data_IF_263278183161
#
_entry.id   IF_263278183161
#
_cell.length_a   1.000
_cell.length_b   1.000
_cell.length_c   1.000
_cell.angle_alpha   90.00
_cell.angle_beta   90.00
_cell.angle_gamma   90.00
#
_symmetry.space_group_name_H-M   'P 1'
#
loop_
_entity.id
_entity.type
_entity.pdbx_description
1 polymer ?
#
# COMPACT_ATOMS: atom_id res chain seq x y z
N UNK A 1 26.64 -11.33 39.73
CA UNK A 1 28.28 -11.48 40.73
C UNK A 1 29.43 -12.12 40.22
N UNK A 2 30.48 -11.44 40.30
CA UNK A 2 31.82 -11.93 39.29
C UNK A 2 32.70 -11.34 39.96
N UNK A 3 33.61 -11.10 40.74
CA UNK A 3 34.94 -11.19 41.15
C UNK A 3 35.58 -11.15 39.62
N UNK A 4 36.43 -10.01 39.48
CA UNK A 4 37.25 -10.00 38.71
C UNK A 4 38.80 -9.25 38.34
N UNK A 5 39.79 -9.95 38.25
CA UNK A 5 40.95 -9.24 38.19
C UNK A 5 41.26 -8.38 37.69
N UNK A 6 42.41 -7.63 38.00
CA UNK A 6 42.57 -6.22 37.69
C UNK A 6 43.02 -6.14 36.31
N UNK A 7 43.54 -7.01 35.23
CA UNK A 7 43.91 -6.88 34.45
C UNK A 7 42.27 -7.10 33.10
N UNK A 8 41.51 -8.13 33.62
CA UNK A 8 40.49 -7.98 33.03
C UNK A 8 39.49 -6.85 33.25
N UNK A 9 39.59 -6.31 34.08
CA UNK A 9 38.73 -4.94 34.61
C UNK A 9 39.71 -3.63 33.51
N UNK A 10 41.28 -3.70 33.52
CA UNK A 10 42.08 -2.90 32.48
C UNK A 10 41.53 -3.32 31.00
N UNK A 11 40.85 -4.63 30.65
CA UNK A 11 40.55 -4.33 29.18
C UNK A 11 39.22 -4.01 29.01
N UNK A 12 38.81 -4.51 29.92
CA UNK A 12 36.67 -3.62 29.75
C UNK A 12 37.24 -2.23 29.78
N UNK A 13 37.75 -2.14 30.38
CA UNK A 13 37.83 -0.22 30.69
C UNK A 13 39.05 0.43 29.71
N UNK A 14 39.42 -0.12 28.94
CA UNK A 14 40.43 -0.32 28.08
C UNK A 14 41.27 1.17 28.52
N UNK A 15 42.17 0.76 29.64
CA UNK A 15 42.98 1.76 30.33
C UNK A 15 44.54 0.81 30.19
N UNK A 16 45.76 1.29 30.30
CA UNK A 16 46.38 0.45 30.60
C UNK A 16 46.77 -0.01 31.99
N UNK A 17 47.32 -1.44 32.35
CA UNK A 17 47.17 -1.68 33.08
C UNK A 17 48.03 -0.82 34.57
N UNK A 18 48.77 -0.55 34.27
CA UNK A 18 49.68 0.21 35.02
C UNK A 18 49.23 1.44 35.79
N UNK A 19 48.08 2.13 34.59
CA UNK A 19 47.32 3.49 35.24
C UNK A 19 45.91 2.81 36.22
N UNK A 20 45.51 1.77 35.98
CA UNK A 20 44.38 1.17 36.53
C UNK A 20 44.74 0.93 37.74
N UNK A 21 46.18 0.37 38.16
CA UNK A 21 46.98 0.03 39.62
C UNK A 21 47.18 1.71 40.18
N UNK A 22 47.75 2.29 39.51
CA UNK A 22 47.98 4.36 40.22
C UNK A 22 46.10 4.48 40.98
N UNK A 23 45.09 4.33 39.70
CA UNK A 23 43.94 4.97 40.15
C UNK A 23 42.97 4.13 41.21
N UNK A 24 43.65 3.21 41.70
CA UNK A 24 43.07 2.11 42.81
C UNK A 24 43.63 2.53 43.63
N UNK A 25 45.10 3.05 43.97
CA UNK A 25 46.03 3.34 44.92
C UNK A 25 45.27 4.51 45.36
N UNK A 26 45.28 5.80 44.22
CA UNK A 26 44.68 6.59 44.49
C UNK A 26 43.26 6.36 45.43
N UNK A 27 42.79 5.41 44.81
CA UNK A 27 40.81 5.24 45.68
C UNK A 27 41.24 4.94 46.80
N UNK A 28 42.55 4.03 47.63
CA UNK A 28 42.73 3.61 48.60
C UNK A 28 42.59 1.92 48.29
N UNK A 29 41.89 1.53 47.57
CA UNK A 29 42.67 0.07 47.45
C UNK A 29 43.93 -0.60 47.08
N UNK A 30 44.30 -1.41 48.12
CA UNK A 30 45.10 -2.16 47.97
C UNK A 30 45.31 -3.51 47.00
N UNK A 31 45.24 -2.89 45.48
CA UNK A 31 45.42 -4.00 44.54
C UNK A 31 46.93 -3.73 44.19
N UNK A 32 48.09 -4.18 43.47
CA UNK A 32 49.11 -4.64 43.61
C UNK A 32 49.63 -5.18 42.09
N UNK A 33 49.18 -6.17 41.82
CA UNK A 33 48.99 -6.88 40.37
C UNK A 33 47.99 -7.13 39.91
N UNK A 34 48.51 -7.73 38.66
CA UNK A 34 47.56 -8.01 37.33
C UNK A 34 46.53 -8.85 37.75
N UNK A 35 46.99 -9.97 38.61
CA UNK A 35 46.21 -10.94 38.71
C UNK A 35 44.94 -10.72 39.67
N UNK A 36 45.27 -9.66 40.55
CA UNK A 36 44.60 -9.49 42.41
C UNK A 36 43.13 -9.78 41.88
N UNK A 37 42.28 -10.01 42.98
CA UNK A 37 40.73 -10.16 42.56
C UNK A 37 40.33 -8.43 42.74
N UNK A 38 39.60 -8.28 42.48
CA UNK A 38 38.91 -7.24 43.17
C UNK A 38 37.21 -7.28 43.28
N UNK A 39 36.58 -7.20 44.10
CA UNK A 39 35.27 -7.30 44.95
C UNK A 39 34.64 -6.42 44.64
N UNK A 40 32.97 -6.45 44.79
CA UNK A 40 32.08 -5.44 44.08
C UNK A 40 32.34 -4.36 44.35
N UNK A 41 32.68 -4.40 45.75
CA UNK A 41 32.93 -3.17 47.01
C UNK A 41 33.56 -2.39 46.39
N UNK A 42 34.82 -2.63 46.09
CA UNK A 42 36.08 -2.24 45.57
C UNK A 42 36.20 -1.35 44.57
N UNK A 43 35.18 -2.19 43.34
CA UNK A 43 34.95 -1.49 41.83
C UNK A 43 33.76 0.01 42.23
N UNK A 44 32.96 -0.02 42.67
CA UNK A 44 32.60 1.04 43.66
C UNK A 44 33.04 2.28 44.56
N UNK A 45 34.04 2.04 44.90
CA UNK A 45 34.67 2.44 45.53
C UNK A 45 36.05 3.35 44.25
N UNK A 46 36.36 3.10 43.69
CA UNK A 46 37.07 3.11 42.31
C UNK A 46 36.01 4.32 42.00
N UNK A 47 35.09 3.75 41.23
CA UNK A 47 34.29 4.32 40.29
C UNK A 47 33.97 5.50 41.14
N UNK A 48 33.47 6.08 42.51
CA UNK A 48 33.30 7.00 43.22
C UNK A 48 34.16 7.74 43.15
N UNK A 49 35.64 7.45 43.48
CA UNK A 49 36.75 8.16 43.00
C UNK A 49 37.30 8.80 41.84
N UNK A 50 36.75 7.78 40.93
CA UNK A 50 37.11 8.25 39.62
C UNK A 50 36.20 9.62 38.95
N UNK A 51 34.65 9.64 39.74
CA UNK A 51 33.79 10.41 39.68
C UNK A 51 34.07 11.94 39.96
N UNK A 52 34.72 11.62 41.13
CA UNK A 52 35.01 13.14 42.08
C UNK A 52 35.94 13.75 41.59
N UNK A 53 36.84 12.66 40.53
CA UNK A 53 38.14 13.45 39.99
C UNK A 53 37.42 14.02 38.55
N UNK A 54 36.97 13.56 38.38
CA UNK A 54 36.02 14.34 36.54
C UNK A 54 34.90 15.60 37.43
N UNK A 55 35.10 15.73 38.25
CA UNK A 55 34.03 17.24 39.16
C UNK A 55 32.67 16.48 38.92
N UNK A 56 32.03 15.37 39.02
CA UNK A 56 30.98 14.53 39.13
C UNK A 56 30.73 14.51 40.41
N UNK A 57 30.39 15.24 41.40
CA UNK A 57 30.23 15.29 42.37
C UNK A 57 28.92 14.49 42.91
N UNK A 58 28.44 14.05 43.85
CA UNK A 58 26.86 13.37 44.52
C UNK A 58 26.01 14.46 44.42
N UNK A 59 26.23 15.73 44.40
CA UNK A 59 25.27 16.50 44.26
C UNK A 59 24.68 17.29 43.19
N UNK A 60 25.36 16.78 42.13
CA UNK A 60 25.17 16.78 41.08
C UNK A 60 24.38 15.63 40.21
N UNK A 61 24.75 14.25 40.43
CA UNK A 61 24.04 13.09 40.05
C UNK A 61 22.98 12.42 40.58
N UNK A 62 22.39 13.40 41.84
CA UNK A 62 21.00 13.21 42.27
C UNK A 62 20.28 13.74 41.03
N UNK A 63 20.56 15.16 40.65
CA UNK A 63 19.91 15.83 39.85
C UNK A 63 19.82 15.63 37.87
N UNK A 64 21.68 15.25 38.04
CA UNK A 64 22.02 14.58 36.01
C UNK A 64 21.25 12.82 35.94
N UNK A 65 20.83 12.34 36.87
CA UNK A 65 20.41 11.04 36.91
C UNK A 65 19.33 11.06 36.43
N UNK A 66 18.05 12.11 37.62
CA UNK A 66 17.11 12.47 36.87
C UNK A 66 16.93 13.50 35.92
N UNK A 67 17.96 13.94 34.94
CA UNK A 67 17.69 14.55 33.61
C UNK A 67 19.06 14.71 32.83
N UNK A 68 19.15 13.96 31.61
CA UNK A 68 19.86 14.22 30.84
C UNK A 68 19.73 15.10 29.61
N UNK A 69 20.73 16.19 29.54
CA UNK A 69 20.59 17.10 28.43
C UNK A 69 20.99 16.79 27.05
N UNK A 70 20.80 16.45 25.68
CA UNK A 70 21.27 16.56 24.56
C UNK A 70 21.31 17.77 24.02
N UNK A 71 22.57 18.45 24.02
CA UNK A 71 22.56 19.78 23.23
C UNK A 71 23.88 19.20 21.57
N UNK A 72 22.54 19.56 20.57
CA UNK A 72 23.43 19.73 19.82
C UNK A 72 22.97 20.70 18.66
N UNK A 73 24.38 21.20 18.15
CA UNK A 73 24.56 22.01 17.48
C UNK A 73 24.10 21.95 15.99
N UNK A 74 23.54 22.98 15.38
CA UNK A 74 23.26 23.19 13.62
C UNK A 74 23.68 24.17 12.82
N UNK A 75 24.85 24.05 12.42
CA UNK A 75 25.18 25.62 11.24
C UNK A 75 24.30 25.18 9.86
N UNK A 76 23.63 26.32 9.74
CA UNK A 76 22.89 26.08 8.65
C UNK A 76 23.15 27.78 8.16
N UNK A 77 23.61 27.54 6.51
CA UNK A 77 24.29 28.93 5.73
C UNK A 77 22.91 29.30 4.94
N UNK A 78 22.73 30.54 5.12
CA UNK A 78 21.18 30.98 4.54
C UNK A 78 21.87 31.92 3.48
N UNK A 79 21.83 32.03 2.55
CA UNK A 79 21.97 32.64 1.17
C UNK A 79 20.97 33.95 1.43
N UNK A 80 21.29 35.29 1.44
CA UNK A 80 20.14 36.69 1.47
C UNK A 80 20.20 37.37 -0.08
N UNK A 81 19.57 36.63 -1.25
CA UNK A 81 19.22 37.22 -2.69
C UNK A 81 18.57 39.14 -2.41
N UNK A 82 19.81 39.75 -2.37
CA UNK A 82 18.70 41.53 -2.57
C UNK A 82 19.01 41.86 -3.59
N UNK A 83 17.59 41.48 -4.46
CA UNK A 83 18.15 42.31 -5.99
C UNK A 83 18.42 41.75 -6.98
N UNK A 84 17.90 41.65 -8.24
CA UNK A 84 18.77 40.34 -9.38
C UNK A 84 20.52 41.82 -9.68
N UNK A 85 21.54 41.24 -9.85
CA UNK A 85 22.94 41.75 -10.04
C UNK A 85 23.20 42.07 -8.88
N UNK A 86 23.31 41.78 -7.34
CA UNK A 86 23.91 42.03 -6.64
C UNK A 86 24.40 41.19 -5.74
N UNK A 87 25.93 41.26 -5.35
CA UNK A 87 26.58 39.65 -4.48
C UNK A 87 25.44 39.20 -3.64
N UNK A 88 25.45 37.76 -3.88
CA UNK A 88 24.17 37.30 -2.40
C UNK A 88 25.29 37.17 -1.32
N UNK A 89 25.17 37.94 -0.20
CA UNK A 89 25.01 37.13 1.25
C UNK A 89 25.17 36.10 1.77
N UNK A 90 26.15 35.61 2.43
CA UNK A 90 25.70 34.35 3.13
C UNK A 90 26.25 34.54 4.50
N UNK A 91 24.87 34.01 5.09
CA UNK A 91 24.85 34.04 6.29
C UNK A 91 25.13 32.87 7.42
N UNK A 92 25.47 32.79 8.45
CA UNK A 92 25.85 31.61 8.75
C UNK A 92 24.67 31.36 9.88
N UNK A 93 23.71 30.47 10.04
CA UNK A 93 22.74 30.53 11.43
C UNK A 93 23.27 29.70 12.15
N UNK A 94 23.45 29.94 13.61
CA UNK A 94 23.73 28.59 14.23
C UNK A 94 22.35 28.57 14.91
N UNK A 95 21.70 27.10 14.65
CA UNK A 95 20.55 26.61 15.87
C UNK A 95 21.01 25.86 16.47
N UNK A 96 20.98 25.87 17.86
CA UNK A 96 21.49 25.19 19.06
C UNK A 96 19.88 24.53 19.69
N UNK A 97 20.25 22.98 19.35
CA UNK A 97 18.33 22.28 19.90
C UNK A 97 19.22 21.64 20.99
N UNK A 98 18.16 21.81 22.20
CA UNK A 98 18.27 21.25 23.48
C UNK A 98 16.89 20.20 23.62
N UNK A 99 17.32 18.98 23.20
CA UNK A 99 17.15 17.80 24.51
C UNK A 99 16.72 17.21 25.56
N UNK A 100 15.96 17.09 26.24
CA UNK A 100 16.56 16.91 27.70
C UNK A 100 14.83 15.83 28.03
N UNK A 101 16.06 14.81 28.36
CA UNK A 101 15.13 13.56 28.92
C UNK A 101 14.88 13.78 30.02
N UNK A 102 13.88 13.10 30.92
CA UNK A 102 13.66 13.30 31.86
C UNK A 102 12.87 12.12 32.59
N UNK A 103 14.29 11.25 33.52
CA UNK A 103 13.71 9.62 33.97
C UNK A 103 12.61 10.07 34.74
N UNK A 104 11.13 10.37 34.57
CA UNK A 104 9.71 10.52 34.71
C UNK A 104 9.77 9.88 35.86
N UNK A 105 9.97 8.45 35.53
CA UNK A 105 9.34 7.86 36.79
C UNK A 105 9.48 7.76 37.88
N UNK A 106 10.85 8.04 38.58
CA UNK A 106 11.30 8.76 40.18
C UNK A 106 11.11 10.07 40.67
N UNK A 107 10.23 10.87 39.69
CA UNK A 107 10.63 12.16 40.02
C UNK A 107 8.73 12.78 39.49
N UNK A 108 8.22 12.09 39.54
CA UNK A 108 6.80 12.49 39.07
C UNK A 108 5.71 11.97 40.67
N UNK A 109 5.07 13.28 41.08
CA UNK A 109 4.62 13.40 42.14
C UNK A 109 3.23 11.91 41.82
N UNK A 110 2.77 11.52 43.15
CA UNK A 110 1.47 10.35 42.95
C UNK A 110 0.21 11.30 42.35
N UNK A 111 0.04 12.23 42.25
CA UNK A 111 -1.13 13.11 41.46
C UNK A 111 -0.59 13.04 40.00
N UNK A 112 0.25 13.26 39.64
CA UNK A 112 0.65 12.94 38.03
C UNK A 112 0.73 11.98 37.49
N UNK A 113 1.29 10.83 38.31
CA UNK A 113 1.53 9.59 38.07
C UNK A 113 0.04 8.80 37.67
N UNK A 114 -1.34 9.42 38.93
CA UNK A 114 -2.59 8.91 38.45
C UNK A 114 -3.00 9.73 36.87
N UNK A 115 -2.62 10.85 37.16
CA UNK A 115 -3.17 11.91 35.58
C UNK A 115 -2.93 11.16 34.32
N UNK A 116 -1.57 10.41 34.34
CA UNK A 116 -1.18 10.49 33.17
C UNK A 116 -1.04 8.64 32.97
N UNK A 117 -2.05 7.78 34.08
CA UNK A 117 -2.91 6.77 34.25
C UNK A 117 -4.34 7.42 33.18
N UNK A 118 -4.99 8.24 33.85
CA UNK A 118 -6.23 8.26 33.14
C UNK A 118 -6.07 9.06 31.58
N UNK A 119 -5.10 9.33 31.52
CA UNK A 119 -4.59 9.42 29.77
C UNK A 119 -4.35 8.86 29.34
N UNK A 120 -3.62 7.68 29.50
CA UNK A 120 -3.70 6.45 29.00
C UNK A 120 -5.11 5.50 28.37
N UNK A 121 -5.80 5.58 29.92
CA UNK A 121 -6.87 4.99 29.53
C UNK A 121 -7.92 5.65 28.72
N UNK A 122 -8.08 6.76 28.51
CA UNK A 122 -8.49 7.85 27.94
C UNK A 122 -8.07 7.38 26.04
N UNK A 123 -7.01 7.53 26.01
CA UNK A 123 -6.67 6.71 24.95
C UNK A 123 -6.46 5.89 24.57
N UNK A 124 -6.45 4.74 25.31
CA UNK A 124 -6.96 3.34 25.05
C UNK A 124 -8.66 2.65 24.67
N UNK A 125 -9.17 3.37 25.62
CA UNK A 125 -10.63 3.52 25.05
C UNK A 125 -10.85 4.54 23.81
N UNK A 126 -10.28 5.69 23.66
CA UNK A 126 -10.81 5.96 22.17
C UNK A 126 -10.47 5.25 20.76
N UNK A 127 -8.73 4.90 21.06
CA UNK A 127 -8.44 3.78 19.99
C UNK A 127 -9.36 2.50 19.65
N UNK A 128 -9.63 1.98 20.91
CA UNK A 128 -10.74 0.87 21.11
C UNK A 128 -12.00 1.34 19.87
N UNK A 129 -12.87 2.26 20.22
CA UNK A 129 -13.55 2.92 19.94
C UNK A 129 -13.35 3.22 18.13
N UNK A 130 -12.13 4.21 17.82
CA UNK A 130 -11.98 3.88 16.44
C UNK A 130 -11.94 2.97 15.67
N UNK A 131 -11.43 1.32 16.54
CA UNK A 131 -11.16 0.22 15.55
C UNK A 131 -12.46 -0.37 15.38
N UNK A 132 -13.51 -0.31 16.36
CA UNK A 132 -14.78 -1.06 16.23
C UNK A 132 -15.56 0.04 15.13
N UNK A 133 -15.27 1.50 14.94
CA UNK A 133 -15.72 2.35 14.01
C UNK A 133 -15.81 1.84 12.47
N UNK A 134 -13.94 1.66 12.11
CA UNK A 134 -13.78 1.20 11.68
C UNK A 134 -13.94 0.16 11.15
N UNK A 135 -14.07 -0.74 12.06
CA UNK A 135 -14.59 -2.16 11.20
C UNK A 135 -16.07 -2.41 10.84
N UNK A 136 -17.01 -1.90 11.74
CA UNK A 136 -18.56 -1.48 11.32
C UNK A 136 -18.65 -0.20 9.68
N UNK A 137 -17.37 0.25 9.72
CA UNK A 137 -17.53 1.13 8.40
C UNK A 137 -17.18 0.00 7.28
N UNK A 138 -16.32 -0.77 7.57
CA UNK A 138 -15.36 -2.14 6.55
C UNK A 138 -16.49 -3.17 6.45
N UNK A 139 -17.01 -3.44 7.13
CA UNK A 139 -18.38 -4.30 7.08
C UNK A 139 -19.39 -3.91 6.64
N UNK A 140 -20.22 -2.95 6.50
CA UNK A 140 -21.08 -1.82 5.72
C UNK A 140 -20.54 -1.54 3.96
N UNK A 141 -19.34 -1.52 4.18
CA UNK A 141 -18.96 -1.22 2.80
C UNK A 141 -18.89 -2.65 2.04
N UNK A 142 -18.46 -3.67 2.76
CA UNK A 142 -18.62 -4.80 2.25
C UNK A 142 -19.51 -5.48 1.63
N UNK A 143 -20.69 -5.38 2.89
CA UNK A 143 -22.21 -5.46 2.33
C UNK A 143 -22.42 -4.81 1.11
N UNK A 144 -22.72 -3.78 1.13
CA UNK A 144 -22.80 -2.85 0.04
C UNK A 144 -22.36 -3.03 -1.64
N UNK A 145 -21.01 -3.50 -1.30
CA UNK A 145 -20.45 -3.89 -2.48
C UNK A 145 -20.42 -5.25 -3.34
N UNK A 146 -20.92 -6.25 -2.21
CA UNK A 146 -21.90 -7.33 -2.57
C UNK A 146 -23.27 -7.13 -3.28
N UNK A 147 -24.01 -6.33 -2.27
CA UNK A 147 -25.07 -6.19 -3.29
C UNK A 147 -25.41 -5.23 -4.11
N UNK A 148 -24.21 -4.28 -4.22
CA UNK A 148 -24.31 -4.00 -5.62
C UNK A 148 -23.80 -5.38 -6.99
N UNK A 149 -22.61 -5.94 -6.63
CA UNK A 149 -22.58 -6.87 -7.23
C UNK A 149 -23.27 -7.84 -7.70
N UNK A 150 -24.49 -8.01 -6.96
CA UNK A 150 -25.08 -9.01 -6.44
C UNK A 150 -26.62 -8.52 -7.98
N UNK A 151 -26.76 -7.44 -7.77
CA UNK A 151 -28.18 -6.27 -8.50
C UNK A 151 -27.09 -6.20 -9.94
N UNK A 152 -26.28 -6.12 -10.01
CA UNK A 152 -25.55 -6.26 -11.39
C UNK A 152 -25.50 -7.23 -12.17
N UNK A 153 -24.84 -8.66 -11.65
CA UNK A 153 -25.09 -9.68 -11.97
C UNK A 153 -26.38 -10.44 -12.25
N UNK A 154 -27.75 -9.63 -11.68
CA UNK A 154 -28.75 -10.25 -11.85
C UNK A 154 -29.39 -9.44 -12.82
N UNK A 155 -29.30 -7.75 -12.98
CA UNK A 155 -29.09 -7.43 -14.60
C UNK A 155 -28.47 -8.12 -15.62
N UNK A 156 -27.19 -8.21 -15.73
CA UNK A 156 -26.33 -8.96 -16.81
C UNK A 156 -27.35 -10.16 -16.99
N UNK A 157 -27.56 -11.08 -16.35
CA UNK A 157 -28.67 -12.59 -16.57
C UNK A 157 -29.87 -12.10 -17.52
N UNK A 158 -30.76 -10.86 -16.82
CA UNK A 158 -31.48 -10.57 -17.63
C UNK A 158 -31.57 -9.93 -18.85
N UNK A 159 -30.56 -8.86 -19.06
CA UNK A 159 -30.03 -8.71 -20.10
C UNK A 159 -29.64 -9.49 -21.20
N UNK A 160 -28.87 -10.61 -20.91
CA UNK A 160 -28.38 -11.96 -21.56
C UNK A 160 -29.25 -12.75 -22.23
N UNK A 161 -30.27 -13.40 -21.44
CA UNK A 161 -31.80 -13.59 -21.48
C UNK A 161 -32.45 -12.77 -22.29
N UNK A 162 -32.47 -11.72 -22.74
CA UNK A 162 -33.34 -10.75 -23.63
C UNK A 162 -32.92 -10.83 -24.79
N UNK A 163 -31.01 -10.52 -24.86
CA UNK A 163 -30.76 -10.73 -26.01
C UNK A 163 -30.54 -12.26 -26.77
N UNK A 164 -30.47 -13.37 -26.26
CA UNK A 164 -30.62 -14.57 -26.90
C UNK A 164 -31.93 -15.02 -27.38
N UNK A 165 -33.02 -14.52 -26.57
CA UNK A 165 -35.00 -14.70 -26.66
C UNK A 165 -34.59 -13.26 -27.98
N UNK A 166 -34.32 -11.69 -28.52
CA UNK A 166 -33.94 -11.42 -29.75
C UNK A 166 -32.96 -12.27 -30.51
N UNK A 167 -31.74 -12.53 -30.47
CA UNK A 167 -31.30 -13.14 -31.40
C UNK A 167 -32.32 -14.46 -32.06
N UNK A 168 -33.14 -15.58 -31.05
CA UNK A 168 -33.62 -16.40 -31.40
C UNK A 168 -34.65 -16.07 -32.58
N UNK A 169 -35.50 -14.80 -31.93
CA UNK A 169 -36.54 -14.76 -32.96
C UNK A 169 -36.08 -13.87 -33.98
N UNK A 170 -34.95 -13.26 -34.14
CA UNK A 170 -34.43 -12.29 -35.64
C UNK A 170 -34.21 -13.85 -36.29
N UNK A 171 -33.24 -15.05 -35.97
CA UNK A 171 -32.91 -16.01 -36.94
C UNK A 171 -34.18 -16.66 -37.28
N UNK A 172 -35.36 -16.58 -36.84
CA UNK A 172 -36.81 -16.90 -37.10
C UNK A 172 -37.42 -16.34 -37.95
N UNK A 173 -37.61 -15.04 -37.76
CA UNK A 173 -38.11 -14.20 -38.59
C UNK A 173 -36.97 -13.62 -39.81
N UNK A 174 -35.88 -13.90 -40.52
CA UNK A 174 -34.86 -14.10 -41.07
C UNK A 174 -34.98 -15.56 -41.98
N UNK A 175 -34.92 -16.50 -41.08
CA UNK A 175 -35.16 -17.95 -42.02
C UNK A 175 -37.01 -18.01 -42.46
N UNK A 176 -37.47 -17.02 -41.84
CA UNK A 176 -38.99 -17.12 -42.41
C UNK A 176 -39.09 -16.35 -44.07
N UNK A 177 -38.63 -15.14 -43.63
CA UNK A 177 -38.39 -14.37 -45.11
C UNK A 177 -37.75 -15.29 -46.13
N UNK A 178 -36.21 -15.63 -45.64
CA UNK A 178 -35.22 -17.00 -46.59
C UNK A 178 -36.82 -17.61 -47.50
N UNK A 179 -37.57 -18.48 -46.75
CA UNK A 179 -38.66 -19.48 -47.16
C UNK A 179 -39.39 -18.74 -48.14
N UNK A 180 -39.99 -17.83 -47.77
CA UNK A 180 -40.46 -16.78 -48.71
C UNK A 180 -40.25 -16.16 -49.54
N UNK A 181 -38.67 -16.07 -49.34
CA UNK A 181 -38.51 -15.54 -50.96
C UNK A 181 -37.82 -16.65 -52.03
N UNK A 182 -37.69 -17.77 -51.28
CA UNK A 182 -37.62 -19.11 -52.06
C UNK A 182 -38.95 -19.28 -53.02
N UNK A 183 -39.77 -19.26 -51.62
CA UNK A 183 -41.30 -19.94 -52.33
C UNK A 183 -41.84 -19.20 -53.53
N UNK A 184 -41.68 -17.76 -53.53
CA UNK A 184 -41.73 -16.97 -54.58
C UNK A 184 -40.63 -16.75 -56.17
N UNK A 185 -39.64 -17.40 -55.66
CA UNK A 185 -38.74 -17.53 -56.83
C UNK A 185 -39.27 -18.69 -57.36
N UNK A 186 -39.58 -20.13 -56.65
CA UNK A 186 -40.30 -20.93 -57.50
C UNK A 186 -41.83 -20.95 -57.80
N UNK A 187 -42.51 -20.04 -57.59
CA UNK A 187 -43.81 -19.81 -58.19
C UNK A 187 -43.48 -19.21 -59.49
N UNK A 188 -42.61 -18.02 -59.60
CA UNK A 188 -42.41 -17.38 -60.79
C UNK A 188 -41.72 -18.08 -61.44
N UNK A 189 -40.55 -19.17 -61.13
CA UNK A 189 -39.89 -20.32 -61.81
C UNK A 189 -41.24 -21.15 -62.79
N UNK A 190 -42.19 -21.41 -62.01
CA UNK A 190 -43.09 -22.44 -62.78
C UNK A 190 -43.81 -21.59 -63.48
N UNK A 191 -44.43 -20.42 -62.91
CA UNK A 191 -45.04 -19.44 -64.41
C UNK A 191 -44.66 -19.49 -65.32
N UNK A 192 -43.15 -19.22 -65.20
CA UNK A 192 -42.10 -19.01 -66.66
C UNK A 192 -42.29 -20.07 -67.60
N UNK A 193 -42.19 -21.42 -66.43
CA UNK A 193 -42.07 -22.65 -67.93
C UNK A 193 -43.24 -22.77 -67.82
N UNK A 194 -44.22 -22.23 -67.48
CA UNK A 194 -45.61 -23.06 -67.92
C UNK A 194 -46.10 -21.99 -69.46
N UNK A 195 -45.31 -20.94 -69.39
CA UNK A 195 -45.83 -19.62 -70.09
C UNK A 195 -44.59 -20.18 -71.70
N UNK A 196 -43.55 -21.08 -71.33
CA UNK A 196 -42.57 -20.88 -72.64
C UNK A 196 -43.37 -22.50 -73.41
N UNK A 197 -44.10 -23.12 -72.10
CA UNK A 197 -44.73 -24.29 -72.86
C UNK A 197 -46.23 -24.14 -73.85
N UNK A 198 -46.67 -23.15 -72.75
CA UNK A 198 -47.87 -22.34 -74.02
C UNK A 198 -47.16 -21.56 -75.17
N UNK A 199 -46.17 -21.37 -75.09
CA UNK A 199 -45.52 -20.56 -76.57
C UNK A 199 -45.10 -21.74 -77.28
N UNK A 200 -44.76 -22.57 -76.90
CA UNK A 200 -44.10 -24.15 -77.99
C UNK A 200 -45.04 -24.39 -78.05
N UNK A 201 -46.60 -24.62 -77.63
CA UNK A 201 -47.46 -25.45 -78.06
C UNK A 201 -48.29 -24.69 -79.43
N UNK A 202 -48.51 -23.09 -78.69
CA UNK A 202 -49.27 -22.39 -79.73
C UNK A 202 -48.33 -22.03 -80.86
N UNK A 203 -46.61 -21.99 -81.18
CA UNK A 203 -46.12 -21.96 -82.06
C UNK A 203 -46.22 -23.54 -82.90
N UNK A 204 -46.38 -24.96 -82.27
CA UNK A 204 -46.32 -26.12 -82.96
C UNK A 204 -47.55 -25.96 -83.30
N UNK A 205 -48.48 -25.46 -82.89
CA UNK A 205 -50.41 -25.44 -83.44
C UNK A 205 -50.35 -24.67 -85.13
N UNK A 206 -49.61 -23.25 -84.71
CA UNK A 206 -49.18 -22.14 -85.84
C UNK A 206 -48.47 -22.98 -87.37
N UNK A 207 -47.50 -24.06 -86.85
CA UNK A 207 -46.75 -24.37 -87.99
C UNK A 207 -47.46 -25.92 -88.41
N UNK A 208 -48.02 -26.32 -87.65
CA UNK A 208 -49.01 -27.65 -88.48
C UNK A 208 -50.47 -27.01 -89.09
N UNK A 209 -50.75 -25.81 -89.14
CA UNK A 209 -51.65 -25.32 -89.85
C UNK A 209 -51.32 -24.23 -91.10
N UNK A 210 -50.02 -23.84 -90.76
CA UNK A 210 -49.28 -23.50 -91.68
C UNK A 210 -49.16 -24.79 -93.00
N UNK A 211 -48.83 -25.88 -92.64
CA UNK A 211 -48.27 -26.85 -93.52
C UNK A 211 -49.76 -27.56 -93.81
N UNK A 212 -50.81 -27.71 -93.12
CA UNK A 212 -51.57 -28.20 -93.93
C UNK A 212 -52.73 -26.95 -95.28
N UNK A 213 -52.19 -25.57 -94.96
CA UNK A 213 -52.34 -24.58 -96.10
C UNK A 213 -51.15 -24.40 -96.99
N UNK A 214 -50.31 -24.98 -96.94
CA UNK A 214 -49.26 -24.98 -97.66
C UNK A 214 -49.66 -26.04 -99.12
N UNK A 215 -50.60 -26.26 -99.25
CA UNK A 215 -50.51 -27.65 -100.48
C UNK A 215 -51.70 -27.34 -101.81
N UNK A 216 -50.92 -26.00 -102.18
CA UNK A 216 -51.09 -25.41 -103.58
C UNK A 216 -50.35 -25.17 -104.21
N UNK A 217 -49.97 -25.17 -105.20
CA UNK A 217 -49.37 -24.33 -106.72
C UNK A 217 -47.53 -24.92 -106.71
N UNK A 218 -47.25 -25.56 -107.25
CA UNK A 218 -46.31 -25.85 -108.73
C UNK A 218 -46.81 -25.09 -109.92
N UNK A 219 -45.94 -24.10 -110.55
CA UNK A 219 -46.63 -23.84 -111.87
C UNK A 219 -46.18 -24.15 -112.75
N UNK A 220 -46.83 -24.95 -114.00
CA UNK A 220 -46.81 -24.88 -115.14
C UNK A 220 -47.92 -23.90 -116.58
#
# INVERSE_FOLDING_TARGET
>A
MSDKTVQELAGIVGIPLERLIEQMKEAGISAHSAEDKISEEEKVTLLGHLRKRHGKDEQTDANLTKKVTLKRRTVTSLKQGTTPGKDTKTINIQVNKKKTYIKREEALSDEEREELERVKKDLEERAQKQEVEEQLHRDKAAREKAELEAKQAAIRKIEEDARAERAKKEKETEAERHAAEKAKRLEVSVERNAEKVRKLAAAKKAAAERKAGGGAGRPG
#
